data_IF_512143388137
#
_entry.id   IF_512143388137
#
_cell.length_a   1.000
_cell.length_b   1.000
_cell.length_c   1.000
_cell.angle_alpha   90.00
_cell.angle_beta   90.00
_cell.angle_gamma   90.00
#
_symmetry.space_group_name_H-M   'P 1'
#
loop_
_entity.id
_entity.type
_entity.pdbx_description
1 polymer ?
#
# COMPACT_ATOMS: atom_id res chain seq x y z
N UNK A 1 16.35 2.43 1.42
CA UNK A 1 16.33 3.71 2.32
C UNK A 1 15.72 3.47 3.30
N UNK A 2 15.82 3.36 4.62
CA UNK A 2 14.84 3.70 6.12
C UNK A 2 14.42 5.03 6.28
N UNK A 3 13.89 5.34 7.24
CA UNK A 3 13.18 6.64 7.34
C UNK A 3 13.80 6.63 8.94
N UNK A 4 14.79 7.66 9.27
CA UNK A 4 14.69 8.17 10.84
C UNK A 4 13.65 8.04 11.31
N UNK A 5 13.38 7.13 12.56
CA UNK A 5 12.07 7.39 13.34
C UNK A 5 11.80 8.70 14.16
N UNK A 6 13.18 9.49 14.29
CA UNK A 6 13.24 11.12 15.25
C UNK A 6 12.99 12.04 13.76
N UNK A 7 13.87 11.84 13.27
CA UNK A 7 13.80 13.26 11.98
C UNK A 7 13.25 12.97 10.66
N UNK A 8 12.57 11.57 10.49
CA UNK A 8 11.94 11.31 9.54
C UNK A 8 12.58 11.60 8.18
N UNK A 9 13.88 11.56 8.39
CA UNK A 9 14.99 11.35 6.64
C UNK A 9 15.51 10.11 6.41
N UNK A 10 16.06 10.22 5.61
CA UNK A 10 16.18 8.74 4.56
C UNK A 10 17.65 8.62 5.49
N UNK A 11 17.76 7.55 5.82
CA UNK A 11 19.37 7.05 6.39
C UNK A 11 19.32 5.50 5.71
N UNK A 12 20.83 5.05 5.52
CA UNK A 12 21.17 4.02 5.52
C UNK A 12 20.71 3.47 6.39
N UNK A 13 20.03 1.68 6.36
CA UNK A 13 19.84 0.42 6.97
C UNK A 13 20.47 -0.14 7.92
N UNK A 14 21.59 0.35 8.02
CA UNK A 14 22.78 -0.20 8.43
C UNK A 14 23.33 0.62 9.36
N UNK A 15 22.91 2.37 9.64
CA UNK A 15 23.68 3.46 10.57
C UNK A 15 23.07 2.62 12.03
N UNK A 16 24.32 2.57 13.17
CA UNK A 16 23.95 2.52 14.09
C UNK A 16 23.44 3.96 15.08
N UNK A 17 23.68 5.05 14.29
CA UNK A 17 23.80 6.56 14.39
C UNK A 17 22.93 7.30 13.39
N UNK A 18 22.22 7.78 13.39
CA UNK A 18 21.55 8.62 12.49
C UNK A 18 21.99 9.68 12.02
N UNK A 19 23.05 10.02 11.08
CA UNK A 19 23.84 11.41 10.67
C UNK A 19 23.16 12.53 10.43
N UNK A 20 21.73 12.45 10.80
CA UNK A 20 21.11 13.91 10.59
C UNK A 20 20.70 14.39 12.05
N UNK A 21 19.91 13.53 12.80
CA UNK A 21 19.94 14.17 14.31
C UNK A 21 20.83 13.43 15.25
N UNK A 22 21.15 12.85 15.03
CA UNK A 22 22.64 12.10 16.10
C UNK A 22 21.82 10.99 16.99
N UNK A 23 21.05 10.66 16.42
CA UNK A 23 20.12 9.69 17.62
C UNK A 23 20.67 8.11 17.35
N UNK A 24 20.98 7.51 18.53
CA UNK A 24 21.43 6.21 18.43
C UNK A 24 20.24 5.47 18.22
N UNK A 25 19.94 4.72 17.25
CA UNK A 25 18.85 3.77 16.75
C UNK A 25 18.97 2.15 17.45
N UNK A 26 20.16 2.13 17.72
CA UNK A 26 20.19 0.62 18.52
C UNK A 26 19.53 1.02 19.74
N UNK A 27 20.01 2.11 20.26
CA UNK A 27 19.31 2.31 21.99
C UNK A 27 18.14 2.32 21.66
N UNK A 28 17.47 3.16 20.70
CA UNK A 28 15.88 3.74 20.39
C UNK A 28 15.06 2.24 20.32
N UNK A 29 15.34 1.18 19.68
CA UNK A 29 15.10 0.20 19.14
C UNK A 29 14.98 -0.84 20.73
N UNK A 30 15.80 -0.67 21.30
CA UNK A 30 16.14 -1.44 22.65
C UNK A 30 14.87 -1.25 23.56
N UNK A 31 15.03 -0.08 23.62
CA UNK A 31 13.33 0.79 24.78
C UNK A 31 12.64 0.65 23.88
N UNK A 32 12.25 0.26 22.79
CA UNK A 32 11.14 0.10 22.10
C UNK A 32 10.88 -1.37 22.46
N UNK A 33 11.86 -2.35 22.38
CA UNK A 33 11.73 -3.52 22.57
C UNK A 33 10.64 -3.74 23.92
N UNK A 34 11.67 -3.01 24.99
CA UNK A 34 10.77 -2.76 26.61
C UNK A 34 9.54 -2.33 26.52
N UNK A 35 9.49 -1.40 25.44
CA UNK A 35 8.18 -0.74 25.86
C UNK A 35 7.14 -1.57 25.37
N UNK A 36 7.31 -2.75 23.96
CA UNK A 36 6.12 -4.12 23.53
C UNK A 36 5.98 -4.91 24.31
N UNK A 37 7.31 -5.08 25.12
CA UNK A 37 7.16 -6.62 26.69
C UNK A 37 5.67 -6.02 27.17
N UNK A 38 5.71 -4.55 27.85
CA UNK A 38 4.75 -4.05 28.42
C UNK A 38 2.99 -3.67 27.94
N UNK A 39 3.36 -3.28 26.72
CA UNK A 39 2.33 -2.81 25.78
C UNK A 39 1.69 -4.00 25.27
N UNK A 40 0.53 -4.61 25.61
CA UNK A 40 -0.20 -5.83 24.96
C UNK A 40 -0.98 -5.73 23.43
N UNK A 41 -1.18 -4.71 23.57
CA UNK A 41 -1.88 -4.03 21.77
C UNK A 41 -0.69 -4.03 20.89
N UNK A 42 0.68 -3.40 21.37
CA UNK A 42 1.78 -3.16 20.73
C UNK A 42 2.27 -5.13 20.55
N UNK A 43 2.20 -5.56 21.72
CA UNK A 43 3.03 -7.25 21.90
C UNK A 43 2.47 -7.73 20.66
N UNK A 44 1.08 -8.04 20.55
CA UNK A 44 0.66 -8.54 19.74
C UNK A 44 0.76 -8.30 18.25
N UNK A 45 0.91 -6.91 17.84
CA UNK A 45 0.75 -6.56 16.45
C UNK A 45 2.54 -6.82 15.91
N UNK A 46 3.34 -7.30 17.27
CA UNK A 46 4.60 -7.25 17.01
C UNK A 46 4.91 -8.87 16.30
N UNK A 47 4.38 -9.71 17.50
CA UNK A 47 3.90 -11.25 17.38
C UNK A 47 3.15 -11.58 15.70
N UNK A 48 2.27 -10.43 15.55
CA UNK A 48 0.97 -10.96 13.83
C UNK A 48 2.59 -10.46 12.68
N UNK A 49 3.62 -9.74 12.72
CA UNK A 49 4.33 -9.56 11.89
C UNK A 49 5.20 -10.53 11.21
N UNK A 50 4.36 -11.14 10.23
CA UNK A 50 4.62 -12.15 9.23
C UNK A 50 6.19 -11.48 8.12
N UNK A 51 7.40 -12.15 8.54
CA UNK A 51 8.83 -12.37 7.80
C UNK A 51 8.39 -12.17 6.75
N UNK A 52 8.79 -10.93 5.35
CA UNK A 52 9.04 -10.93 4.46
C UNK A 52 9.51 -12.19 3.68
N UNK A 53 9.01 -12.85 2.96
CA UNK A 53 9.39 -13.87 1.66
C UNK A 53 10.67 -13.18 0.74
N UNK A 54 11.28 -14.17 0.31
CA UNK A 54 12.69 -13.74 -0.85
C UNK A 54 11.70 -13.43 -1.91
N UNK A 55 11.86 -11.95 -2.51
CA UNK A 55 11.58 -11.50 -3.53
C UNK A 55 11.69 -12.25 -4.86
N UNK A 56 11.03 -12.64 -5.63
CA UNK A 56 11.54 -13.63 -6.91
C UNK A 56 11.10 -12.41 -7.62
N UNK A 57 12.60 -12.50 -8.99
CA UNK A 57 12.15 -11.72 -10.21
C UNK A 57 10.97 -11.75 -10.99
N UNK A 58 10.17 -11.15 -11.05
CA UNK A 58 9.40 -11.38 -12.19
C UNK A 58 9.68 -11.02 -13.39
N UNK A 59 10.40 -12.03 -13.82
CA UNK A 59 10.43 -11.63 -15.45
C UNK A 59 9.03 -11.07 -16.20
N UNK A 60 8.65 -9.83 -16.85
CA UNK A 60 7.77 -9.93 -17.41
C UNK A 60 7.50 -10.75 -18.16
N UNK A 61 6.81 -11.64 -18.01
CA UNK A 61 6.23 -12.62 -19.29
C UNK A 61 5.88 -11.64 -20.21
N UNK A 62 6.83 -11.08 -21.18
CA UNK A 62 7.46 -10.38 -22.36
C UNK A 62 6.05 -10.57 -23.52
N UNK A 63 5.63 -11.58 -23.48
CA UNK A 63 4.20 -12.14 -24.64
C UNK A 63 2.92 -11.73 -23.88
N UNK A 64 2.73 -11.37 -22.51
CA UNK A 64 1.60 -10.66 -21.99
C UNK A 64 1.46 -8.92 -21.98
N UNK A 65 3.00 -8.90 -22.15
CA UNK A 65 3.06 -7.34 -22.06
C UNK A 65 2.63 -6.73 -24.10
N UNK A 66 3.63 -7.66 -24.82
CA UNK A 66 3.10 -7.77 -25.92
C UNK A 66 1.69 -7.67 -26.33
N UNK A 67 1.10 -8.92 -26.11
CA UNK A 67 0.04 -9.01 -26.18
C UNK A 67 -1.47 -8.39 -26.10
N UNK A 68 -1.15 -7.12 -24.66
CA UNK A 68 -1.76 -5.89 -24.17
C UNK A 68 -1.56 -4.96 -25.18
N UNK A 69 -0.48 -4.90 -26.00
CA UNK A 69 0.39 -3.78 -26.72
C UNK A 69 -0.73 -4.00 -28.13
N UNK A 70 -0.50 -5.01 -28.82
CA UNK A 70 -1.13 -5.52 -29.64
C UNK A 70 -2.82 -5.83 -29.78
N UNK A 71 -3.05 -6.33 -28.75
CA UNK A 71 -4.91 -6.12 -28.38
C UNK A 71 -5.17 -4.15 -28.98
N UNK A 72 -4.38 -3.82 -28.29
CA UNK A 72 -4.68 -2.48 -28.20
C UNK A 72 -4.26 -1.79 -29.72
N UNK A 73 -3.34 -2.28 -30.19
CA UNK A 73 -3.07 -1.45 -31.91
C UNK A 73 -4.41 -2.11 -32.88
N UNK A 74 -4.71 -3.39 -32.26
CA UNK A 74 -5.56 -3.82 -33.57
C UNK A 74 -6.70 -3.53 -33.59
N UNK A 75 -7.24 -3.19 -31.95
CA UNK A 75 -8.92 -2.57 -31.91
C UNK A 75 -8.72 -0.96 -32.48
N UNK A 76 -7.65 -0.29 -31.96
CA UNK A 76 -7.41 0.68 -33.15
C UNK A 76 -7.24 0.62 -34.18
N UNK A 77 -6.87 -0.06 -35.55
CA UNK A 77 -6.47 -0.30 -36.82
C UNK A 77 -8.22 -0.70 -36.44
N UNK A 78 -9.28 -1.34 -36.02
CA UNK A 78 -10.55 -1.83 -35.96
C UNK A 78 -11.39 -0.26 -36.52
N UNK A 79 -10.94 0.21 -35.50
CA UNK A 79 -11.68 1.92 -35.17
C UNK A 79 -11.51 2.76 -36.09
N UNK A 80 -10.43 2.85 -36.56
CA UNK A 80 -9.97 3.44 -37.86
C UNK A 80 -10.51 3.29 -39.31
N UNK A 81 -10.51 1.79 -39.20
CA UNK A 81 -10.34 1.26 -40.68
C UNK A 81 -11.93 1.32 -40.45
N UNK A 82 -12.85 1.32 -39.77
CA UNK A 82 -14.23 1.44 -40.10
C UNK A 82 -14.82 2.97 -40.14
N UNK A 83 -14.16 3.88 -40.01
CA UNK A 83 -14.54 4.93 -40.24
C UNK A 83 -13.88 5.69 -41.55
N UNK A 84 -13.65 5.07 -42.20
CA UNK A 84 -12.29 5.59 -43.64
C UNK A 84 -12.55 4.83 -45.14
N UNK A 85 -14.21 4.49 -44.86
CA UNK A 85 -14.47 3.44 -46.18
C UNK A 85 -14.65 4.90 -47.05
N UNK A 86 -14.05 5.55 -47.73
CA UNK A 86 -14.38 7.05 -48.38
C UNK A 86 -13.62 8.04 -49.21
N UNK A 87 -12.16 7.73 -49.06
CA UNK A 87 -11.35 9.00 -49.40
C UNK A 87 -9.89 8.33 -49.01
N UNK A 88 -9.51 8.68 -50.70
CA UNK A 88 -8.18 8.45 -51.18
C UNK A 88 -7.41 8.89 -50.85
N UNK A 89 -7.52 10.63 -50.37
CA UNK A 89 -6.24 11.58 -50.23
C UNK A 89 -5.67 11.82 -48.87
N UNK A 90 -5.80 11.12 -47.99
CA UNK A 90 -5.44 11.14 -46.77
C UNK A 90 -4.07 10.85 -46.01
N UNK A 91 -3.14 9.81 -47.21
CA UNK A 91 -1.71 9.00 -46.79
C UNK A 91 -0.61 9.82 -45.67
N UNK A 92 -0.80 10.79 -45.33
CA UNK A 92 -0.41 11.55 -44.55
C UNK A 92 -0.45 12.16 -43.14
N UNK A 93 -1.99 12.34 -43.11
CA UNK A 93 -2.89 11.96 -42.19
C UNK A 93 -2.92 11.03 -41.23
N UNK A 94 -2.85 9.54 -41.98
CA UNK A 94 -2.75 8.24 -41.25
C UNK A 94 -1.63 7.82 -40.57
N UNK A 95 -0.36 8.18 -42.14
CA UNK A 95 0.90 8.34 -41.47
C UNK A 95 1.32 8.79 -40.32
N UNK A 96 0.63 9.92 -39.78
CA UNK A 96 0.75 11.07 -38.91
C UNK A 96 0.06 9.52 -37.50
N UNK A 97 -1.29 9.22 -37.80
CA UNK A 97 -1.62 8.74 -36.65
C UNK A 97 -1.32 7.54 -35.84
N UNK A 98 -0.66 6.52 -37.32
CA UNK A 98 0.31 5.65 -36.67
C UNK A 98 1.15 6.04 -36.38
N UNK A 99 1.90 6.77 -35.97
CA UNK A 99 3.15 7.28 -35.87
C UNK A 99 2.66 7.55 -34.37
N UNK A 100 1.80 8.55 -34.02
CA UNK A 100 1.30 8.62 -32.85
C UNK A 100 0.83 7.34 -32.00
N UNK A 101 0.18 6.35 -32.72
CA UNK A 101 -0.78 5.50 -31.59
C UNK A 101 0.78 4.62 -31.76
N UNK A 102 1.50 4.42 -32.36
CA UNK A 102 2.76 3.52 -32.01
C UNK A 102 3.52 4.13 -31.39
N UNK A 103 3.98 5.41 -31.04
CA UNK A 103 4.21 6.24 -30.28
C UNK A 103 4.00 6.02 -28.48
N UNK A 104 2.60 6.02 -28.30
CA UNK A 104 1.72 5.61 -27.10
C UNK A 104 1.78 4.36 -26.65
N UNK A 105 1.74 3.57 -27.80
CA UNK A 105 2.35 2.02 -27.31
C UNK A 105 3.41 1.67 -26.84
N UNK A 106 4.28 2.53 -27.32
CA UNK A 106 5.89 1.83 -27.28
C UNK A 106 5.79 2.80 -25.89
N UNK A 107 5.35 3.70 -24.96
CA UNK A 107 5.53 4.40 -23.91
C UNK A 107 4.89 3.60 -22.86
N UNK A 108 3.54 3.23 -23.26
CA UNK A 108 2.92 2.63 -22.30
C UNK A 108 3.84 1.34 -21.64
N UNK A 109 4.32 0.34 -22.89
CA UNK A 109 5.08 -0.52 -22.19
C UNK A 109 6.32 -0.33 -21.67
N UNK A 110 7.02 1.13 -21.79
CA UNK A 110 8.12 1.27 -21.36
C UNK A 110 8.02 0.88 -19.75
N UNK A 111 6.82 2.59 -20.01
CA UNK A 111 5.96 2.63 -18.50
C UNK A 111 5.99 1.18 -17.72
N UNK A 112 5.45 0.21 -18.05
CA UNK A 112 4.70 -0.74 -17.78
C UNK A 112 6.16 -1.88 -17.11
N UNK A 113 7.02 -1.55 -18.31
CA UNK A 113 8.42 -2.36 -17.26
C UNK A 113 9.41 -1.90 -16.44
N UNK A 114 9.33 -0.11 -16.90
CA UNK A 114 9.49 0.21 -15.44
C UNK A 114 8.71 0.40 -13.92
N UNK A 115 7.37 0.08 -13.97
CA UNK A 115 7.00 0.14 -12.63
C UNK A 115 7.08 -1.23 -12.46
N UNK A 116 7.57 -2.19 -13.11
CA UNK A 116 7.37 -3.71 -12.66
C UNK A 116 8.98 -4.30 -11.39
N UNK A 117 9.81 -2.88 -12.28
CA UNK A 117 11.49 -3.15 -12.09
C UNK A 117 11.32 -2.24 -10.35
N UNK A 118 10.25 -1.13 -10.82
CA UNK A 118 10.61 -0.70 -9.48
C UNK A 118 10.07 -1.05 -7.97
N UNK A 119 8.54 -1.38 -8.21
CA UNK A 119 8.03 -2.62 -7.40
C UNK A 119 9.37 -3.95 -6.37
N UNK A 120 9.76 -4.41 -7.18
CA UNK A 120 10.93 -5.67 -7.24
C UNK A 120 12.03 -4.50 -6.25
N UNK A 121 12.72 -3.40 -6.39
CA UNK A 121 13.27 -3.04 -5.57
C UNK A 121 13.20 -2.45 -4.35
N UNK A 122 12.05 -2.46 -4.32
CA UNK A 122 11.34 -1.83 -2.95
C UNK A 122 11.29 -3.20 -1.89
N UNK A 123 10.77 -4.35 -2.71
CA UNK A 123 10.19 -5.52 -1.54
C UNK A 123 11.96 -6.51 -1.57
N UNK A 124 13.09 -6.28 -2.48
CA UNK A 124 14.28 -6.90 -2.74
C UNK A 124 15.02 -5.81 -1.25
N UNK A 125 14.68 -4.36 -1.11
CA UNK A 125 15.01 -3.75 0.30
C UNK A 125 14.29 -4.13 1.49
N UNK A 126 13.15 -4.68 1.61
CA UNK A 126 12.49 -4.75 2.76
C UNK A 126 12.99 -6.22 3.40
N UNK A 127 13.28 -6.98 2.25
CA UNK A 127 13.72 -8.45 2.51
C UNK A 127 15.25 -8.28 3.39
N UNK A 128 16.10 -7.25 2.45
CA UNK A 128 17.80 -7.19 2.87
C UNK A 128 17.75 -6.84 4.22
N UNK A 129 16.61 -5.80 4.41
CA UNK A 129 15.94 -5.13 5.56
C UNK A 129 15.52 -5.86 7.12
N UNK A 130 15.37 -7.10 6.83
CA UNK A 130 15.00 -8.02 7.42
C UNK A 130 16.06 -9.09 8.01
N UNK A 131 16.77 -9.68 6.86
CA UNK A 131 18.20 -10.50 6.85
C UNK A 131 19.15 -9.82 7.26
N UNK A 132 19.03 -8.62 7.89
CA UNK A 132 20.58 -8.00 8.48
C UNK A 132 19.73 -8.01 9.93
N UNK A 133 18.69 -7.34 10.18
CA UNK A 133 17.74 -6.78 11.57
C UNK A 133 16.83 -7.21 11.60
N UNK A 134 16.34 -8.47 12.00
CA UNK A 134 14.90 -9.41 12.09
C UNK A 134 13.98 -8.62 13.22
N UNK A 135 14.74 -8.30 14.19
CA UNK A 135 13.72 -7.56 15.51
C UNK A 135 13.79 -6.51 15.54
N UNK A 136 15.08 -5.37 14.69
CA UNK A 136 14.30 -3.99 14.32
C UNK A 136 13.25 -3.77 13.36
N UNK A 137 13.29 -4.68 12.69
CA UNK A 137 12.31 -4.47 11.20
C UNK A 137 10.89 -4.84 11.53
N UNK A 138 10.63 -5.96 12.70
CA UNK A 138 9.36 -6.09 13.57
C UNK A 138 9.30 -5.25 14.40
N UNK A 139 10.10 -4.56 15.19
CA UNK A 139 9.63 -3.26 15.84
C UNK A 139 8.66 -2.03 14.99
N UNK A 140 9.51 -1.72 13.81
CA UNK A 140 9.12 -1.00 13.09
C UNK A 140 8.16 -1.40 12.42
N UNK A 141 7.51 -2.02 12.08
CA UNK A 141 6.42 -2.56 11.60
C UNK A 141 5.25 -2.74 12.86
N UNK A 142 5.38 -3.49 13.90
CA UNK A 142 4.54 -3.21 14.80
C UNK A 142 3.92 -1.81 15.44
N UNK A 143 4.93 -1.00 15.61
CA UNK A 143 5.01 0.56 15.51
C UNK A 143 3.90 1.31 14.53
N UNK A 144 4.47 0.87 13.47
CA UNK A 144 3.34 1.63 12.26
C UNK A 144 1.92 1.20 12.22
N UNK A 145 1.85 -0.16 12.28
CA UNK A 145 0.63 -0.87 12.60
C UNK A 145 0.06 -0.30 13.55
N UNK A 146 0.15 0.08 14.85
CA UNK A 146 -0.01 0.46 16.17
C UNK A 146 -0.25 2.10 16.22
N UNK A 147 0.46 3.16 14.87
CA UNK A 147 -0.06 4.72 15.05
C UNK A 147 -0.91 4.49 14.39
N UNK A 148 -1.07 3.60 13.37
CA UNK A 148 -2.49 3.29 11.99
C UNK A 148 -3.27 3.47 13.24
N UNK A 149 -3.51 1.93 14.01
CA UNK A 149 -5.15 1.70 14.66
C UNK A 149 -5.15 3.19 15.48
N UNK A 150 -3.89 3.72 16.48
CA UNK A 150 -3.93 5.21 17.57
C UNK A 150 -5.23 5.87 16.45
N UNK A 151 -4.80 5.89 14.93
CA UNK A 151 -5.22 6.87 14.30
C UNK A 151 -6.34 7.37 13.96
N UNK A 152 -6.86 5.81 13.92
CA UNK A 152 -8.33 5.48 13.71
C UNK A 152 -9.07 5.56 15.02
N UNK A 153 -8.92 5.27 16.61
CA UNK A 153 -9.37 5.66 17.76
C UNK A 153 -9.09 6.71 18.22
N UNK A 154 -8.59 7.66 17.76
CA UNK A 154 -8.99 9.27 18.47
C UNK A 154 -10.25 9.61 17.89
N UNK A 155 -11.39 9.65 18.59
CA UNK A 155 -12.36 10.36 18.06
C UNK A 155 -12.40 11.88 18.63
N UNK A 156 -12.57 12.51 17.60
CA UNK A 156 -12.95 14.09 17.53
C UNK A 156 -14.75 14.29 18.11
N UNK A 157 -15.32 12.95 18.24
CA UNK A 157 -16.73 12.90 18.62
C UNK A 157 -17.13 12.49 19.85
N UNK A 158 -18.02 13.31 20.69
CA UNK A 158 -17.85 12.87 21.98
C UNK A 158 -19.62 11.72 21.95
N UNK A 159 -19.65 10.70 23.10
CA UNK A 159 -20.75 9.74 22.82
C UNK A 159 -21.98 10.71 23.47
N UNK A 160 -23.09 11.08 22.62
CA UNK A 160 -24.20 11.81 22.73
C UNK A 160 -24.94 11.36 24.13
N UNK A 161 -24.67 9.96 24.43
CA UNK A 161 -25.28 9.28 25.82
C UNK A 161 -25.00 9.30 27.16
N UNK A 162 -23.31 9.49 27.04
CA UNK A 162 -22.51 9.41 28.49
C UNK A 162 -21.14 10.52 28.50
N UNK A 163 -21.39 11.51 27.46
CA UNK A 163 -20.19 12.19 27.15
C UNK A 163 -18.98 11.90 26.86
N UNK A 164 -18.75 10.61 27.52
CA UNK A 164 -17.30 9.82 26.87
C UNK A 164 -16.81 10.15 25.56
N UNK A 165 -15.32 10.69 25.59
CA UNK A 165 -14.51 10.47 24.37
C UNK A 165 -13.73 9.12 23.71
N UNK A 166 -14.30 8.19 25.07
CA UNK A 166 -13.63 6.76 24.56
C UNK A 166 -14.60 5.95 23.43
N UNK A 167 -14.68 6.70 22.00
CA UNK A 167 -15.63 5.99 21.06
C UNK A 167 -14.56 5.52 19.38
N UNK A 168 -14.70 4.41 19.77
CA UNK A 168 -14.42 4.00 17.96
C UNK A 168 -14.79 4.13 16.90
N UNK A 169 -14.40 4.57 15.88
CA UNK A 169 -15.53 3.73 14.22
C UNK A 169 -15.69 2.66 14.30
N UNK A 170 -17.30 2.39 14.18
CA UNK A 170 -17.56 0.91 14.09
C UNK A 170 -16.95 0.69 12.48
N UNK A 171 -15.41 0.40 12.21
CA UNK A 171 -14.98 0.15 11.06
C UNK A 171 -15.80 -1.38 10.41
N UNK A 172 -16.14 -0.98 9.26
CA UNK A 172 -15.96 -2.31 8.82
C UNK A 172 -15.51 -3.34 8.31
N UNK A 173 -14.45 -3.02 8.85
CA UNK A 173 -13.40 -4.33 8.93
C UNK A 173 -13.28 -5.75 9.83
N UNK A 174 -14.76 -5.14 10.45
CA UNK A 174 -15.01 -6.56 11.61
C UNK A 174 -15.84 -7.59 10.39
N UNK A 175 -16.27 -6.81 9.30
CA UNK A 175 -17.17 -7.41 7.88
C UNK A 175 -16.55 -8.37 6.92
N UNK A 176 -14.79 -7.90 7.06
CA UNK A 176 -14.18 -8.37 5.92
C UNK A 176 -13.13 -9.59 5.97
N UNK A 177 -13.95 -10.56 6.94
CA UNK A 177 -13.63 -12.00 6.64
C UNK A 177 -14.73 -12.79 6.43
N UNK A 178 -15.57 -12.44 4.72
CA UNK A 178 -16.28 -13.22 4.34
C UNK A 178 -17.14 -12.61 3.19
N UNK A 179 -16.72 -12.96 2.06
CA UNK A 179 -17.26 -11.88 0.94
C UNK A 179 -18.48 -12.96 0.10
N UNK A 180 -19.03 -14.06 1.17
CA UNK A 180 -19.82 -14.85 0.75
C UNK A 180 -20.85 -15.20 1.67
N UNK A 181 -20.98 -14.20 2.34
CA UNK A 181 -22.47 -14.30 3.53
C UNK A 181 -23.33 -13.04 3.02
N UNK A 182 -24.37 -13.24 1.65
CA UNK A 182 -25.37 -11.94 1.71
C UNK A 182 -26.41 -12.49 2.17
N UNK A 183 -26.88 -11.44 3.69
CA UNK A 183 -28.63 -12.29 4.28
C UNK A 183 -28.22 -11.66 5.65
N UNK A 184 -28.63 -11.04 6.11
CA UNK A 184 -29.43 -10.53 7.32
C UNK A 184 -28.39 -10.24 8.78
N UNK A 185 -28.04 -9.15 8.88
CA UNK A 185 -27.74 -8.43 10.37
C UNK A 185 -28.36 -7.00 10.13
N UNK A 186 -29.91 -7.08 10.18
CA UNK A 186 -30.37 -5.49 10.56
C UNK A 186 -30.30 -5.25 11.85
N UNK A 187 -29.53 -3.96 12.08
CA UNK A 187 -29.69 -3.37 13.69
C UNK A 187 -28.45 -2.01 13.15
N UNK A 188 -27.55 -2.24 12.75
CA UNK A 188 -26.90 -1.15 12.73
C UNK A 188 -26.37 -0.16 11.35
N UNK A 189 -26.86 -0.78 10.94
CA UNK A 189 -26.80 0.28 8.94
C UNK A 189 -27.49 1.83 9.81
N UNK A 190 -26.20 2.84 9.25
CA UNK A 190 -26.16 3.88 9.62
C UNK A 190 -25.11 4.63 10.59
N UNK A 191 -25.40 3.88 11.33
CA UNK A 191 -24.16 4.47 12.68
C UNK A 191 -23.11 4.00 12.74
N UNK A 192 -22.04 5.38 13.06
CA UNK A 192 -20.68 5.37 12.44
C UNK A 192 -19.61 5.36 13.62
N UNK A 193 -20.22 5.09 15.28
CA UNK A 193 -19.33 5.64 16.14
C UNK A 193 -20.29 4.30 17.10
N UNK A 194 -19.14 3.55 17.87
CA UNK A 194 -19.48 3.01 19.30
C UNK A 194 -19.02 3.23 20.22
N UNK A 195 -19.59 3.50 21.33
CA UNK A 195 -19.12 4.31 22.38
C UNK A 195 -18.94 2.53 23.66
N UNK A 196 -16.95 2.82 24.00
CA UNK A 196 -16.73 1.93 24.55
C UNK A 196 -17.10 2.08 26.50
N UNK A 197 -17.85 2.93 26.59
CA UNK A 197 -17.57 3.26 27.93
C UNK A 197 -19.63 2.80 28.47
N UNK A 198 -20.27 3.32 27.08
CA UNK A 198 -21.72 3.01 27.43
C UNK A 198 -22.06 1.68 26.29
N UNK A 199 -21.18 1.48 26.30
CA UNK A 199 -21.56 0.45 24.97
C UNK A 199 -22.78 0.65 23.78
N UNK A 200 -22.72 1.62 23.36
CA UNK A 200 -24.21 2.73 22.76
C UNK A 200 -23.48 2.57 21.25
N UNK A 201 -24.01 2.23 20.29
CA UNK A 201 -23.71 2.73 18.67
C UNK A 201 -24.48 3.62 18.47
N UNK A 202 -23.92 4.59 17.46
CA UNK A 202 -24.51 6.30 17.23
C UNK A 202 -23.97 6.92 15.80
#
# INVERSE_FOLDING_TARGET
MSKCPQCTKEISPMTEVCPVCKCNLKEYYSKKLEEIEWNLDLKRLYEEVIPPTEPHKEIPDLTKAILGVLVVFVLYIFINGFVTYGSINDTLLYAQKFIYAFGVGVLALLFSLRSNSTKYDEELLEYEMYQKRPEDYKIMKALEAYKLEQKYTTPTVQCPYCKSTNVVKITSAGRIVSVATIGLASGNMGKQWHCRDCKSNF
#
